data_IF_298004434743
#
_entry.id   IF_298004434743
#
_cell.length_a   1.000
_cell.length_b   1.000
_cell.length_c   1.000
_cell.angle_alpha   90.00
_cell.angle_beta   90.00
_cell.angle_gamma   90.00
#
_symmetry.space_group_name_H-M   'P 1'
#
loop_
_entity.id
_entity.type
_entity.pdbx_description
1 polymer ?
#
# COMPACT_ATOMS: atom_id res chain seq x y z
N UNK A 1 -3.00 -9.32 -10.52
CA UNK A 1 -1.56 -9.08 -11.01
C UNK A 1 -0.99 -7.56 -11.67
N UNK A 2 -0.47 -7.27 -11.09
CA UNK A 2 -0.40 -5.59 -12.56
C UNK A 2 0.20 -5.49 -13.75
N UNK A 3 -0.79 -4.81 -14.22
CA UNK A 3 0.32 -4.78 -15.57
C UNK A 3 1.14 -3.69 -15.72
N UNK A 4 1.76 -3.23 -17.09
CA UNK A 4 3.05 -2.68 -17.40
C UNK A 4 2.76 -1.70 -16.73
N UNK A 5 1.73 -0.76 -16.75
CA UNK A 5 1.58 0.77 -16.26
C UNK A 5 1.96 0.73 -14.40
N UNK A 6 0.90 0.19 -14.08
CA UNK A 6 0.81 -0.50 -12.70
C UNK A 6 2.20 -0.77 -12.03
N UNK A 7 2.94 -1.82 -12.63
CA UNK A 7 4.31 -1.91 -12.28
C UNK A 7 5.19 -0.90 -12.37
N UNK A 8 5.50 -0.01 -13.46
CA UNK A 8 5.81 1.43 -13.56
C UNK A 8 5.53 1.89 -12.08
N UNK A 9 4.63 2.58 -11.87
CA UNK A 9 3.60 3.07 -10.59
C UNK A 9 4.09 1.97 -9.25
N UNK A 10 4.43 1.26 -9.26
CA UNK A 10 4.82 0.69 -8.51
C UNK A 10 6.62 0.78 -7.49
N UNK A 11 6.87 1.06 -9.16
CA UNK A 11 8.30 1.12 -9.22
C UNK A 11 8.75 2.52 -8.44
N UNK A 12 7.90 3.50 -8.83
CA UNK A 12 7.79 4.99 -8.98
C UNK A 12 7.55 5.25 -7.57
N UNK A 13 6.35 4.63 -6.76
CA UNK A 13 5.85 4.55 -5.38
C UNK A 13 6.96 4.09 -4.41
N UNK A 14 7.51 2.69 -4.88
CA UNK A 14 8.43 2.58 -3.79
C UNK A 14 9.78 3.86 -3.42
N UNK A 15 10.12 4.14 -4.75
CA UNK A 15 11.11 5.08 -4.55
C UNK A 15 11.26 6.17 -3.87
N UNK A 16 10.00 6.63 -3.84
CA UNK A 16 8.95 7.76 -3.28
C UNK A 16 9.05 7.40 -1.66
N UNK A 17 8.22 6.40 -1.52
CA UNK A 17 8.54 5.84 -0.19
C UNK A 17 10.07 5.78 0.66
N UNK A 18 10.90 5.24 0.20
CA UNK A 18 12.65 5.01 0.60
C UNK A 18 12.67 6.62 0.96
N UNK A 19 12.69 7.55 0.02
CA UNK A 19 13.24 8.68 0.33
C UNK A 19 12.15 9.46 1.46
N UNK A 20 10.93 9.21 1.58
CA UNK A 20 10.56 9.83 2.48
C UNK A 20 10.21 9.30 3.72
N UNK A 21 10.50 7.79 3.92
CA UNK A 21 10.56 7.19 4.79
C UNK A 21 11.94 7.52 5.72
N UNK A 22 13.06 8.20 5.25
CA UNK A 22 14.37 8.15 5.60
C UNK A 22 14.07 9.85 6.38
N UNK A 23 13.11 10.23 6.30
CA UNK A 23 12.63 11.63 7.19
C UNK A 23 11.80 11.45 8.31
N UNK A 24 10.47 10.86 7.60
CA UNK A 24 9.59 11.47 8.14
C UNK A 24 8.36 10.10 8.34
N UNK A 25 9.54 9.15 8.75
CA UNK A 25 8.74 7.48 9.18
C UNK A 25 7.76 7.39 8.78
N UNK A 26 7.22 8.07 7.13
CA UNK A 26 5.69 7.26 6.53
C UNK A 26 5.77 5.72 5.99
N UNK A 27 4.98 4.74 6.77
CA UNK A 27 4.47 3.60 6.11
C UNK A 27 3.98 3.47 4.83
N UNK A 28 3.40 4.21 4.51
CA UNK A 28 2.19 4.16 3.33
C UNK A 28 2.02 5.42 2.42
N UNK A 29 2.12 4.98 1.15
CA UNK A 29 1.30 5.99 0.16
C UNK A 29 0.41 5.69 -0.98
N UNK A 30 -0.02 6.28 -1.61
CA UNK A 30 -1.10 6.02 -3.18
C UNK A 30 -0.13 7.16 -3.98
N UNK A 31 -0.22 5.79 -5.15
CA UNK A 31 0.04 6.43 -6.34
C UNK A 31 -0.69 6.40 -7.81
N UNK A 32 -0.73 7.19 -8.53
CA UNK A 32 -1.75 6.90 -9.58
C UNK A 32 -0.86 7.34 -10.58
N UNK A 33 -0.40 6.93 -11.65
CA UNK A 33 -0.09 7.55 -12.76
C UNK A 33 1.35 8.16 -13.16
N UNK A 34 1.64 8.17 -12.24
CA UNK A 34 3.42 8.55 -11.76
C UNK A 34 3.45 8.94 -10.39
N UNK A 35 2.12 10.01 -10.41
CA UNK A 35 1.57 11.17 -9.21
C UNK A 35 1.52 10.47 -7.79
N UNK A 36 2.27 11.02 -6.66
CA UNK A 36 1.99 10.88 -5.33
C UNK A 36 0.83 11.75 -5.03
N UNK A 37 -0.50 10.94 -4.66
CA UNK A 37 -1.52 11.13 -4.82
C UNK A 37 -2.25 11.54 -2.80
N UNK A 38 -1.55 10.19 -1.91
CA UNK A 38 -1.35 10.73 -0.42
C UNK A 38 -0.27 9.96 0.21
N UNK A 39 -0.04 10.57 1.45
CA UNK A 39 0.93 9.80 1.86
C UNK A 39 0.41 9.71 3.46
N UNK A 40 0.58 8.58 4.25
CA UNK A 40 0.27 8.26 5.60
C UNK A 40 0.65 9.02 6.25
N UNK A 41 0.03 9.18 7.31
CA UNK A 41 0.87 10.52 8.32
C UNK A 41 0.28 10.20 9.36
N UNK A 42 0.41 10.50 10.96
CA UNK A 42 0.30 10.05 12.24
C UNK A 42 -0.97 9.51 12.20
N UNK A 43 -2.49 9.64 11.47
CA UNK A 43 -3.35 9.03 11.66
C UNK A 43 -4.20 7.54 10.87
N UNK A 44 -3.08 7.46 10.24
CA UNK A 44 -2.55 5.99 9.63
C UNK A 44 -3.27 5.76 8.30
N UNK A 45 -3.26 4.68 7.85
CA UNK A 45 -3.60 4.33 6.83
C UNK A 45 -5.01 4.35 6.18
N UNK A 46 -5.45 4.15 7.59
CA UNK A 46 -7.42 4.18 7.47
C UNK A 46 -7.42 5.59 7.43
N UNK A 47 -6.98 6.87 7.73
CA UNK A 47 -7.22 7.98 7.70
C UNK A 47 -7.34 8.52 6.15
N UNK A 48 -6.10 8.27 5.73
CA UNK A 48 -5.66 8.38 4.58
C UNK A 48 -6.26 8.19 3.30
N UNK A 49 -6.87 6.90 3.71
CA UNK A 49 -8.09 6.31 2.69
C UNK A 49 -9.79 7.08 2.36
N UNK A 50 -9.97 7.02 3.96
CA UNK A 50 -11.25 8.07 4.27
C UNK A 50 -10.82 9.14 3.68
N UNK A 51 -9.64 9.98 3.49
CA UNK A 51 -9.70 11.50 2.77
C UNK A 51 -9.55 11.44 1.86
N UNK A 52 -9.46 10.04 0.52
CA UNK A 52 -9.05 9.91 -0.91
C UNK A 52 -10.63 9.78 -1.10
N UNK A 53 -11.56 8.86 -0.23
CA UNK A 53 -13.11 8.94 -0.82
C UNK A 53 -13.43 10.13 -1.20
N UNK A 54 -13.37 11.28 -0.85
CA UNK A 54 -13.55 12.63 -0.96
C UNK A 54 -13.24 13.15 -2.36
N UNK A 55 -12.17 12.06 -3.16
CA UNK A 55 -11.35 12.59 -4.37
C UNK A 55 -12.55 10.98 -5.56
N UNK A 56 -13.18 11.01 -6.73
CA UNK A 56 -13.73 10.74 -7.25
C UNK A 56 -12.53 10.15 -8.65
N UNK A 57 -13.28 8.83 -8.78
CA UNK A 57 -12.12 8.55 -9.87
C UNK A 57 -10.91 8.26 -9.75
N UNK A 58 -10.59 8.02 -8.60
CA UNK A 58 -9.26 7.81 -8.04
C UNK A 58 -8.95 6.04 -7.94
N UNK A 59 -8.09 5.98 -9.11
CA UNK A 59 -7.33 4.29 -9.38
C UNK A 59 -6.30 4.64 -8.67
N UNK A 60 -5.81 4.44 -7.64
CA UNK A 60 -4.67 4.49 -7.06
C UNK A 60 -3.95 3.02 -7.04
N UNK A 61 -2.88 2.90 -6.15
CA UNK A 61 -1.63 1.70 -5.88
C UNK A 61 -1.65 2.00 -4.35
N UNK A 62 -1.82 1.65 -3.71
CA UNK A 62 -1.54 1.67 -1.95
C UNK A 62 -0.16 1.00 -1.84
N UNK A 63 0.70 1.55 -1.65
CA UNK A 63 2.23 0.78 -1.29
C UNK A 63 2.26 1.06 -0.08
N UNK A 64 2.48 -0.16 0.87
CA UNK A 64 2.83 0.09 1.90
C UNK A 64 4.32 -0.94 2.95
N UNK A 65 4.90 -0.56 3.19
CA UNK A 65 6.29 -1.51 3.75
C UNK A 65 6.47 -0.33 5.09
N UNK A 66 7.12 -1.04 5.93
CA UNK A 66 7.48 -0.21 7.31
C UNK A 66 8.58 0.46 7.43
N UNK A 67 8.36 1.45 8.49
CA UNK A 67 9.27 2.11 8.57
C UNK A 67 10.70 1.98 8.48
N UNK A 68 11.83 2.48 8.27
CA UNK A 68 13.02 2.14 8.14
C UNK A 68 14.02 1.63 9.52
N UNK A 69 13.31 2.58 11.01
CA UNK A 69 13.79 2.00 11.71
C UNK A 69 12.67 1.69 12.68
N UNK A 70 11.68 0.71 11.99
CA UNK A 70 10.93 0.26 13.01
C UNK A 70 11.88 -1.11 13.35
N UNK A 71 11.23 -1.29 15.07
CA UNK A 71 11.27 -3.06 15.28
C UNK A 71 10.32 -3.80 14.82
N UNK A 72 10.78 -4.82 13.92
CA UNK A 72 10.11 -5.63 12.95
C UNK A 72 9.27 -6.74 14.05
N UNK A 73 10.28 -6.84 15.20
CA UNK A 73 10.29 -8.35 16.23
C UNK A 73 8.42 -7.94 17.13
N UNK A 74 8.45 -6.39 16.96
CA UNK A 74 7.85 -6.12 18.00
C UNK A 74 6.39 -5.45 17.48
N UNK A 75 6.49 -4.52 16.09
CA UNK A 75 5.52 -4.28 15.54
C UNK A 75 5.69 -4.00 14.10
N UNK A 76 5.07 -5.13 13.42
CA UNK A 76 5.02 -5.20 12.16
C UNK A 76 4.18 -4.67 11.53
N UNK A 77 4.08 -4.05 10.27
CA UNK A 77 2.94 -3.67 9.61
C UNK A 77 1.66 -4.46 8.77
N UNK A 78 0.29 -4.05 9.48
CA UNK A 78 -0.08 -5.42 9.68
C UNK A 78 -1.70 -4.83 8.49
N UNK A 79 -2.11 -5.35 7.71
CA UNK A 79 -2.82 -5.35 6.86
C UNK A 79 -4.29 -6.28 7.08
N UNK A 80 -5.58 -6.12 6.89
CA UNK A 80 -6.63 -7.04 6.62
C UNK A 80 -7.26 -6.72 5.83
N UNK A 81 -8.65 -7.42 6.10
CA UNK A 81 -10.11 -7.36 5.38
C UNK A 81 -10.66 -5.83 5.22
N UNK A 82 -10.49 -5.68 6.62
CA UNK A 82 -10.74 -3.85 6.83
C UNK A 82 -10.13 -3.21 5.85
N UNK A 83 -8.76 -3.02 5.92
CA UNK A 83 -8.09 -2.43 5.01
C UNK A 83 -8.44 -2.71 3.12
N UNK A 84 -8.61 -3.81 2.86
CA UNK A 84 -8.78 -4.38 1.76
C UNK A 84 -10.43 -3.27 1.26
N UNK A 85 -10.89 -3.72 2.36
CA UNK A 85 -12.29 -3.18 2.42
C UNK A 85 -12.59 -1.57 1.97
N UNK A 86 -12.04 -0.82 2.67
CA UNK A 86 -11.41 0.43 2.78
C UNK A 86 -10.72 0.96 1.38
N UNK A 87 -9.49 0.41 0.65
CA UNK A 87 -8.93 0.52 -0.38
C UNK A 87 -10.01 0.04 -1.91
N UNK A 88 -11.24 -0.56 -1.42
CA UNK A 88 -12.41 -0.30 -2.55
C UNK A 88 -13.24 0.32 -2.68
N UNK A 89 -13.56 1.22 -1.67
CA UNK A 89 -14.22 2.10 -1.20
C UNK A 89 -13.55 3.23 -1.49
N UNK A 90 -12.56 3.51 -1.84
CA UNK A 90 -11.37 4.70 -2.25
C UNK A 90 -10.69 4.23 -3.42
N UNK A 91 -11.48 3.58 -4.38
CA UNK A 91 -11.16 3.01 -5.58
C UNK A 91 -9.40 2.87 -5.85
N UNK A 92 -8.94 2.12 -4.58
CA UNK A 92 -7.76 1.60 -5.38
C UNK A 92 -7.80 0.00 -5.73
N UNK A 93 -6.65 0.46 -6.29
CA UNK A 93 -6.73 -1.17 -7.58
C UNK A 93 -6.30 -2.13 -7.21
N UNK A 94 -4.86 -1.56 -6.39
CA UNK A 94 -4.13 -2.75 -5.60
C UNK A 94 -3.51 -2.18 -4.20
N UNK A 95 -2.37 -3.23 -4.08
CA UNK A 95 -1.76 -2.76 -2.53
C UNK A 95 -0.19 -3.76 -3.30
N UNK A 96 0.16 -2.90 -2.53
CA UNK A 96 2.05 -3.60 -2.14
C UNK A 96 2.46 -3.98 -1.25
N UNK A 97 3.17 -4.62 -0.57
CA UNK A 97 3.49 -5.36 0.42
C UNK A 97 5.13 -5.71 0.20
N UNK A 98 5.79 -5.29 1.89
CA UNK A 98 7.21 -5.79 1.36
C UNK A 98 7.29 -7.44 2.03
N UNK A 99 8.00 -8.26 0.86
CA UNK A 99 8.13 -9.71 1.68
C UNK A 99 8.78 -9.49 3.02
N UNK A 100 8.19 -10.37 4.02
CA UNK A 100 8.98 -10.99 5.26
C UNK A 100 8.51 -9.59 6.51
N UNK A 101 7.89 -8.65 5.54
CA UNK A 101 7.78 -7.49 6.61
C UNK A 101 6.87 -6.80 6.93
N UNK A 102 5.54 -7.28 6.51
CA UNK A 102 4.07 -7.34 6.90
C UNK A 102 3.54 -8.27 6.96
N UNK A 103 2.61 -7.90 8.10
CA UNK A 103 1.38 -9.20 7.84
C UNK A 103 0.10 -8.74 7.52
N UNK A 104 -0.41 -9.91 6.80
CA UNK A 104 -1.80 -10.17 6.51
C UNK A 104 -2.62 -10.48 7.18
N UNK A 105 -3.64 -10.66 7.86
CA UNK A 105 -4.63 -10.97 8.70
C UNK A 105 -5.89 -11.73 7.96
N UNK A 106 -6.18 -13.08 8.06
CA UNK A 106 -6.88 -13.35 7.33
C UNK A 106 -6.80 -13.80 6.51
N UNK A 107 -5.51 -14.24 5.85
CA UNK A 107 -5.01 -14.26 4.41
C UNK A 107 -5.76 -14.89 3.25
N UNK A 108 -6.54 -15.81 3.95
CA UNK A 108 -7.39 -16.63 2.64
C UNK A 108 -8.54 -15.79 2.14
N UNK A 109 -9.37 -15.17 3.64
CA UNK A 109 -10.65 -13.92 3.47
C UNK A 109 -10.06 -12.96 2.68
N UNK A 110 -8.33 -12.65 3.07
CA UNK A 110 -8.06 -11.27 1.93
C UNK A 110 -8.21 -11.74 0.15
N UNK A 111 -7.29 -12.85 0.17
CA UNK A 111 -6.93 -13.33 -1.44
C UNK A 111 -8.46 -13.39 -1.86
N UNK A 112 -9.53 -13.66 -1.18
CA UNK A 112 -11.05 -13.89 -1.88
C UNK A 112 -11.55 -12.93 -2.14
N UNK A 113 -11.34 -12.00 -1.13
CA UNK A 113 -12.00 -10.98 -1.82
C UNK A 113 -11.19 -9.82 -2.49
N UNK A 114 -9.82 -9.85 -2.84
CA UNK A 114 -9.28 -9.45 -4.14
C UNK A 114 -9.64 -9.97 -4.90
N UNK A 115 -9.79 -10.95 -5.04
CA UNK A 115 -10.02 -12.01 -6.56
C UNK A 115 -11.79 -11.19 -6.91
N UNK A 116 -12.17 -11.48 -6.27
CA UNK A 116 -14.11 -10.94 -5.89
C UNK A 116 -13.87 -9.80 -6.59
N UNK A 117 -13.25 -8.58 -6.23
CA UNK A 117 -13.01 -7.43 -6.19
C UNK A 117 -12.22 -6.65 -7.26
N UNK A 118 -11.38 -7.54 -7.86
CA UNK A 118 -10.80 -7.65 -9.04
C UNK A 118 -9.26 -6.29 -8.63
N UNK A 119 -9.29 -6.71 -7.48
CA UNK A 119 -8.15 -6.11 -6.80
C UNK A 119 -6.59 -7.28 -6.63
N UNK A 120 -5.80 -6.31 -6.83
CA UNK A 120 -4.25 -7.14 -6.93
C UNK A 120 -3.76 -7.15 -5.17
N UNK A 121 -3.04 -8.33 -4.98
CA UNK A 121 -1.93 -7.92 -3.75
C UNK A 121 -0.62 -8.67 -4.25
N UNK A 122 0.45 -7.60 -4.25
CA UNK A 122 1.67 -7.66 -4.78
C UNK A 122 2.70 -8.08 -3.69
N UNK A 123 4.18 -8.93 -3.57
CA UNK A 123 4.50 -8.60 -2.40
C UNK A 123 5.82 -8.40 -3.36
N UNK A 124 6.37 -7.54 -2.94
CA UNK A 124 8.19 -7.13 -3.19
C UNK A 124 9.21 -7.48 -2.28
N UNK A 125 10.39 -8.39 -3.35
CA UNK A 125 11.42 -8.63 -2.59
C UNK A 125 12.52 -7.33 -2.52
N UNK A 126 13.24 -7.75 -1.34
CA UNK A 126 14.26 -6.66 -1.05
C UNK A 126 15.06 -6.60 -2.02
N UNK A 127 14.96 -7.06 -3.15
CA UNK A 127 16.38 -6.40 -4.45
C UNK A 127 15.30 -5.62 -5.11
N UNK A 128 14.00 -5.16 -5.00
CA UNK A 128 13.24 -4.43 -5.47
C UNK A 128 13.33 -2.50 -4.86
N UNK A 129 14.06 -2.28 -3.76
CA UNK A 129 14.08 -1.31 -3.02
C UNK A 129 15.42 -0.28 -3.38
N UNK A 130 16.15 -1.01 -4.12
CA UNK A 130 17.66 -1.00 -4.95
C UNK A 130 17.69 0.28 -6.33
#
# INVERSE_FOLDING_TARGET
>A
KPNRLETFDIRKGIKYLNKINAYNHTQGLVIKQGHLIAKETYSGTQKMLQNLKKVKNTYGILIKFPKKKQDLRVDLPTIGLDTLKDCKKSNIKGIVLKSNQNIILDKKKCISFANKKRMFISIKWKKFLF
#
